data_IF_191926600578
#
_entry.id   IF_191926600578
#
_cell.length_a   1.000
_cell.length_b   1.000
_cell.length_c   1.000
_cell.angle_alpha   90.00
_cell.angle_beta   90.00
_cell.angle_gamma   90.00
#
_symmetry.space_group_name_H-M   'P 1'
#
loop_
_entity.id
_entity.type
_entity.pdbx_description
1 polymer ?
#
# COMPACT_ATOMS: atom_id res chain seq x y z
N UNK A 1 19.57 -23.53 8.86
CA UNK A 1 20.11 -22.35 7.89
C UNK A 1 19.95 -20.77 8.66
N UNK A 2 20.39 -20.06 8.14
CA UNK A 2 20.14 -19.19 8.61
C UNK A 2 19.74 -17.93 7.91
N UNK A 3 18.79 -17.39 8.37
CA UNK A 3 17.94 -15.85 8.09
C UNK A 3 18.50 -14.61 7.65
N UNK A 4 18.40 -13.94 7.40
CA UNK A 4 19.40 -12.41 6.85
C UNK A 4 18.72 -11.43 7.83
N UNK A 5 20.05 -11.54 8.80
CA UNK A 5 19.97 -10.06 10.01
C UNK A 5 19.45 -9.16 8.72
N UNK A 6 18.44 -8.44 9.08
CA UNK A 6 18.23 -6.99 8.44
C UNK A 6 18.70 -6.05 9.30
N UNK A 7 18.61 -6.03 10.80
CA UNK A 7 18.95 -4.85 11.63
C UNK A 7 20.72 -4.79 11.12
N UNK A 8 21.18 -5.91 11.17
CA UNK A 8 22.61 -6.20 10.83
C UNK A 8 23.06 -5.22 9.23
N UNK A 9 22.13 -5.85 8.37
CA UNK A 9 22.60 -5.61 6.80
C UNK A 9 21.95 -3.31 6.86
N UNK A 10 20.78 -3.11 7.55
CA UNK A 10 20.81 -2.00 7.53
C UNK A 10 22.28 -1.09 8.32
N UNK A 11 22.78 -1.34 9.49
CA UNK A 11 23.93 -0.86 10.11
C UNK A 11 25.13 -1.28 9.04
N UNK A 12 25.48 -2.15 8.09
CA UNK A 12 26.44 -2.45 7.50
C UNK A 12 26.31 -0.70 6.16
N UNK A 13 25.06 -0.75 6.00
CA UNK A 13 25.10 0.18 5.16
C UNK A 13 25.24 1.63 5.80
N UNK A 14 24.86 2.13 6.50
CA UNK A 14 25.16 3.28 7.89
C UNK A 14 26.85 3.44 7.60
N UNK A 15 27.00 2.15 8.00
CA UNK A 15 28.74 1.92 7.79
C UNK A 15 29.95 2.52 6.79
N UNK A 16 28.92 1.92 5.45
CA UNK A 16 29.47 2.35 4.34
C UNK A 16 28.84 3.61 4.05
N UNK A 17 27.48 4.37 4.22
CA UNK A 17 27.26 5.45 3.79
C UNK A 17 28.13 6.37 4.58
N UNK A 18 28.37 6.05 5.85
CA UNK A 18 29.26 7.17 6.76
C UNK A 18 31.10 6.82 6.29
N UNK A 19 31.27 6.22 5.38
CA UNK A 19 32.54 6.18 5.11
C UNK A 19 33.52 5.29 5.86
N UNK A 20 32.85 4.33 6.63
CA UNK A 20 33.58 3.43 7.89
C UNK A 20 34.02 2.43 7.72
N UNK A 21 34.60 2.22 6.47
CA UNK A 21 34.92 1.30 5.60
C UNK A 21 36.16 0.64 5.65
N UNK A 22 37.12 -0.70 5.80
CA UNK A 22 37.81 -1.25 6.14
C UNK A 22 37.86 -2.13 4.53
N UNK A 23 38.92 -1.75 3.61
CA UNK A 23 38.68 -2.08 2.41
C UNK A 23 40.34 -3.57 2.53
N UNK A 24 41.37 -3.19 3.29
CA UNK A 24 42.35 -3.64 3.07
C UNK A 24 42.59 -4.82 4.14
N UNK A 25 42.55 -4.81 5.32
CA UNK A 25 42.98 -5.26 6.31
C UNK A 25 41.81 -6.94 6.46
N UNK A 26 42.74 -7.95 6.83
CA UNK A 26 42.61 -9.33 7.03
C UNK A 26 41.38 -9.20 7.61
N UNK A 27 40.15 -9.93 7.35
CA UNK A 27 39.00 -10.18 8.48
C UNK A 27 39.34 -11.03 9.67
N UNK A 28 39.38 -10.96 10.24
CA UNK A 28 39.22 -11.95 11.93
C UNK A 28 38.00 -11.46 12.86
N UNK A 29 37.65 -12.50 12.99
CA UNK A 29 36.56 -11.94 14.92
C UNK A 29 36.75 -12.75 15.54
N UNK A 30 37.18 -12.64 16.97
CA UNK A 30 37.56 -13.56 17.73
C UNK A 30 36.18 -13.46 18.92
N UNK A 31 36.59 -13.84 20.08
CA UNK A 31 35.42 -14.53 20.84
C UNK A 31 36.03 -12.75 22.46
N UNK A 32 36.97 -11.99 21.99
CA UNK A 32 37.11 -10.63 22.28
C UNK A 32 36.42 -10.26 21.57
N UNK A 33 36.54 -9.74 20.48
CA UNK A 33 35.70 -8.73 19.61
C UNK A 33 34.29 -8.99 19.53
N UNK A 34 33.58 -9.75 20.00
CA UNK A 34 32.27 -10.09 20.29
C UNK A 34 31.88 -10.08 21.77
N UNK A 35 33.02 -9.81 22.84
CA UNK A 35 33.06 -9.57 23.85
C UNK A 35 32.75 -8.34 23.92
N UNK A 36 33.69 -7.30 23.07
CA UNK A 36 33.66 -6.20 23.24
C UNK A 36 32.08 -5.33 23.10
N UNK A 37 31.55 -6.15 21.62
CA UNK A 37 30.38 -5.85 21.25
C UNK A 37 28.53 -5.71 22.24
N UNK A 38 29.39 -6.46 23.56
CA UNK A 38 28.23 -6.81 24.42
C UNK A 38 28.11 -5.99 25.75
N UNK A 39 29.14 -4.67 25.39
CA UNK A 39 29.67 -4.00 26.90
C UNK A 39 30.18 -4.36 27.95
N UNK A 40 30.25 -4.01 29.05
CA UNK A 40 30.96 -4.11 30.14
C UNK A 40 29.85 -5.39 30.79
N UNK A 41 28.31 -4.91 30.78
CA UNK A 41 27.38 -5.63 31.37
C UNK A 41 27.20 -7.35 30.60
N UNK A 42 27.67 -7.15 29.18
CA UNK A 42 27.75 -8.38 28.73
C UNK A 42 26.22 -8.96 28.26
N UNK A 43 24.98 -7.78 27.94
CA UNK A 43 23.69 -8.08 28.21
C UNK A 43 23.75 -7.44 26.69
N UNK A 44 24.39 -6.62 26.19
CA UNK A 44 24.06 -5.77 25.04
C UNK A 44 23.88 -6.60 23.61
N UNK A 45 22.96 -7.62 23.88
CA UNK A 45 22.80 -8.31 22.30
C UNK A 45 21.80 -7.42 21.03
N UNK A 46 21.67 -6.39 21.17
CA UNK A 46 20.96 -5.73 20.30
C UNK A 46 22.33 -4.93 19.73
N UNK A 47 23.15 -4.64 20.36
CA UNK A 47 24.45 -4.03 19.61
C UNK A 47 25.37 -5.13 19.22
N UNK A 48 25.39 -6.44 19.78
CA UNK A 48 26.19 -7.73 18.87
C UNK A 48 25.40 -7.98 17.60
N UNK A 49 24.19 -7.98 17.59
CA UNK A 49 23.26 -8.39 16.58
C UNK A 49 23.99 -7.72 15.44
N UNK A 50 23.40 -5.91 15.46
CA UNK A 50 23.97 -5.23 14.22
C UNK A 50 25.14 -5.61 13.59
N UNK A 51 26.11 -6.23 14.32
CA UNK A 51 27.39 -6.35 13.61
C UNK A 51 27.48 -7.75 12.94
N UNK A 52 26.29 -8.67 12.51
CA UNK A 52 26.06 -10.16 12.49
C UNK A 52 25.63 -9.64 10.81
N UNK A 53 25.41 -10.49 9.93
CA UNK A 53 24.51 -10.30 8.69
C UNK A 53 23.63 -11.81 8.41
N UNK A 54 23.41 -12.84 9.50
CA UNK A 54 23.08 -13.23 9.58
C UNK A 54 22.12 -14.08 10.54
N UNK A 55 20.90 -14.66 11.01
CA UNK A 55 20.42 -14.95 12.28
C UNK A 55 19.90 -16.57 12.19
N UNK A 56 20.03 -17.23 13.46
CA UNK A 56 19.76 -18.85 13.72
C UNK A 56 18.16 -18.15 14.34
N UNK A 57 17.54 -18.53 13.85
CA UNK A 57 15.99 -18.21 14.73
C UNK A 57 15.86 -19.72 15.59
N UNK A 58 16.63 -20.72 15.54
CA UNK A 58 15.93 -21.78 16.55
C UNK A 58 16.92 -21.53 17.49
N UNK A 59 17.88 -20.80 17.31
CA UNK A 59 18.85 -20.22 18.70
C UNK A 59 18.41 -19.56 19.37
N UNK A 60 18.33 -19.32 20.61
CA UNK A 60 18.17 -18.13 22.05
C UNK A 60 18.67 -16.81 21.46
N UNK A 61 17.97 -15.53 21.54
CA UNK A 61 18.08 -14.05 21.16
C UNK A 61 19.42 -14.10 22.05
N UNK A 62 19.35 -14.22 22.97
CA UNK A 62 20.57 -13.80 24.31
C UNK A 62 21.65 -14.83 24.17
N UNK A 63 22.30 -15.19 22.81
CA UNK A 63 23.57 -16.78 22.70
C UNK A 63 24.15 -16.10 21.08
N UNK A 64 25.53 -16.27 21.24
CA UNK A 64 26.12 -16.00 20.28
C UNK A 64 25.51 -17.19 18.82
N UNK A 65 25.25 -17.83 19.38
CA UNK A 65 24.67 -19.00 18.47
C UNK A 65 23.84 -18.96 17.64
N UNK A 66 22.82 -17.73 17.67
CA UNK A 66 21.71 -16.93 17.17
C UNK A 66 22.61 -15.87 16.01
N UNK A 67 23.58 -15.30 16.80
CA UNK A 67 24.11 -14.25 15.70
C UNK A 67 25.08 -15.03 14.39
N UNK A 68 24.99 -14.96 13.31
CA UNK A 68 25.52 -15.34 12.10
C UNK A 68 26.47 -14.61 11.65
N UNK A 69 27.46 -14.92 10.86
CA UNK A 69 28.44 -13.82 9.87
C UNK A 69 28.57 -12.36 9.82
N UNK A 70 29.39 -12.49 11.41
CA UNK A 70 30.18 -11.05 11.82
C UNK A 70 30.68 -10.86 10.58
N UNK A 71 30.49 -9.34 10.32
CA UNK A 71 30.90 -8.55 9.30
C UNK A 71 31.98 -6.86 9.41
N UNK A 72 31.49 -6.53 10.67
CA UNK A 72 31.54 -5.07 11.37
C UNK A 72 32.47 -5.51 13.06
N UNK A 73 33.21 -4.71 13.43
CA UNK A 73 33.95 -4.58 14.71
C UNK A 73 34.71 -3.02 14.43
N UNK A 74 35.15 -2.85 15.49
CA UNK A 74 35.82 -1.18 15.87
C UNK A 74 35.05 0.21 15.49
N UNK A 75 33.97 -0.15 14.98
CA UNK A 75 32.70 0.92 14.20
C UNK A 75 33.10 0.70 12.90
N UNK A 76 33.66 -0.16 12.19
CA UNK A 76 33.81 -0.27 11.07
C UNK A 76 33.39 -1.57 10.34
N UNK A 77 32.70 -1.53 8.79
CA UNK A 77 33.04 -2.79 8.02
C UNK A 77 34.01 -3.48 7.31
N UNK A 78 34.08 -4.29 7.68
CA UNK A 78 35.18 -5.24 6.83
C UNK A 78 34.76 -5.69 4.90
N UNK A 79 35.54 -5.14 4.17
CA UNK A 79 35.14 -5.61 2.87
C UNK A 79 35.93 -7.19 2.82
N UNK A 80 37.11 -7.95 3.47
CA UNK A 80 37.43 -9.21 2.98
C UNK A 80 36.38 -10.03 4.38
N UNK A 81 35.44 -9.15 5.22
CA UNK A 81 34.96 -9.85 6.00
C UNK A 81 33.07 -10.67 5.03
N UNK A 82 33.15 -9.45 4.09
CA UNK A 82 31.96 -9.95 3.38
C UNK A 82 31.90 -10.80 2.36
N UNK A 83 33.58 -10.61 1.66
CA UNK A 83 33.63 -12.06 0.96
C UNK A 83 33.98 -13.30 1.57
N UNK A 84 34.33 -13.31 2.93
CA UNK A 84 34.16 -14.65 3.89
C UNK A 84 32.48 -15.34 4.28
N UNK A 85 31.97 -14.19 3.92
CA UNK A 85 30.48 -14.42 4.51
C UNK A 85 29.89 -15.23 3.19
N UNK A 86 29.94 -14.00 1.95
CA UNK A 86 29.86 -15.05 0.64
C UNK A 86 30.30 -16.74 0.63
N UNK A 87 31.76 -16.91 0.63
CA UNK A 87 32.19 -17.94 0.92
C UNK A 87 30.93 -18.96 1.77
N UNK A 88 30.76 -18.65 3.30
CA UNK A 88 30.40 -19.45 3.92
C UNK A 88 28.92 -19.78 3.82
N UNK A 89 28.27 -18.84 3.62
CA UNK A 89 27.06 -18.69 3.14
C UNK A 89 26.66 -19.62 1.97
N UNK A 90 27.27 -19.54 0.64
CA UNK A 90 27.13 -20.31 -0.25
C UNK A 90 27.30 -21.89 0.16
N UNK A 91 28.46 -22.26 1.14
CA UNK A 91 28.53 -23.25 1.48
C UNK A 91 27.62 -23.73 2.81
N UNK A 92 26.66 -22.99 3.06
CA UNK A 92 25.75 -23.57 4.05
C UNK A 92 24.34 -23.33 3.24
N UNK A 93 24.03 -22.93 2.42
CA UNK A 93 23.21 -22.73 1.51
C UNK A 93 22.20 -21.63 1.92
N UNK A 94 22.58 -20.59 2.88
CA UNK A 94 22.20 -19.52 2.85
C UNK A 94 22.28 -18.12 1.98
N UNK A 95 21.24 -18.70 0.90
CA UNK A 95 20.98 -17.64 -0.03
C UNK A 95 20.86 -15.99 0.03
N UNK A 96 19.91 -15.88 0.71
CA UNK A 96 19.57 -14.62 1.48
C UNK A 96 20.96 -13.54 2.19
N UNK A 97 21.45 -14.37 2.77
CA UNK A 97 22.78 -13.97 3.46
C UNK A 97 23.84 -13.68 2.11
N UNK A 98 23.80 -15.00 1.22
CA UNK A 98 24.82 -14.47 0.23
C UNK A 98 24.56 -13.94 -0.73
N UNK A 99 22.95 -13.21 -0.98
CA UNK A 99 23.27 -12.49 -2.00
C UNK A 99 22.91 -10.96 -0.96
N UNK A 100 22.78 -10.75 0.21
CA UNK A 100 23.00 -9.47 0.67
C UNK A 100 24.61 -9.17 1.07
N UNK A 101 25.29 -10.04 1.63
CA UNK A 101 27.02 -9.52 1.09
C UNK A 101 27.53 -9.63 -0.09
N UNK A 102 26.79 -9.79 -1.32
CA UNK A 102 27.01 -9.55 -2.58
C UNK A 102 26.82 -8.41 -2.36
N UNK A 103 25.35 -7.26 -2.63
CA UNK A 103 25.26 -6.65 -2.68
C UNK A 103 26.26 -5.23 -1.72
N UNK A 104 26.40 -5.68 -0.67
CA UNK A 104 27.40 -4.92 -0.14
C UNK A 104 28.62 -4.43 -0.08
N UNK A 105 29.09 -5.81 -0.91
CA UNK A 105 30.47 -5.25 -1.69
C UNK A 105 30.78 -4.78 -2.79
N UNK A 106 29.54 -4.55 -3.69
CA UNK A 106 29.53 -3.88 -4.94
C UNK A 106 29.16 -2.41 -4.70
N UNK A 107 28.37 -2.44 -3.18
CA UNK A 107 27.99 -0.61 -2.77
C UNK A 107 29.59 -0.48 -2.28
N UNK A 108 30.76 -1.64 -1.71
CA UNK A 108 32.09 -0.83 -1.19
C UNK A 108 32.78 -0.77 -2.15
N UNK A 109 32.91 -1.40 -3.23
CA UNK A 109 33.98 -1.67 -4.37
C UNK A 109 33.44 -0.47 -5.79
N UNK A 110 32.22 0.13 -5.62
CA UNK A 110 31.61 0.80 -6.13
C UNK A 110 31.68 1.10 -8.04
N UNK A 111 30.78 -0.13 -8.17
CA UNK A 111 30.22 -0.91 -9.50
C UNK A 111 31.65 -0.48 -10.47
N UNK A 112 32.76 -1.54 -9.89
CA UNK A 112 34.24 -1.49 -10.52
C UNK A 112 34.21 -2.76 -11.07
N UNK A 113 33.85 -3.16 -12.19
CA UNK A 113 34.55 -3.99 -13.49
C UNK A 113 33.31 -5.67 -13.87
N UNK A 114 32.65 -4.58 -14.61
CA UNK A 114 32.54 -5.67 -15.89
C UNK A 114 33.79 -6.25 -16.33
N UNK A 115 34.65 -7.07 -15.75
CA UNK A 115 35.73 -7.25 -17.17
C UNK A 115 36.64 -8.19 -15.90
N UNK A 116 36.31 -9.81 -16.25
CA UNK A 116 36.82 -10.76 -16.39
C UNK A 116 36.35 -12.11 -16.82
N UNK A 117 36.10 -12.37 -18.12
CA UNK A 117 35.94 -13.20 -19.10
C UNK A 117 36.88 -13.20 -19.77
N UNK A 118 38.08 -14.12 -19.86
CA UNK A 118 38.87 -14.70 -20.73
C UNK A 118 38.63 -16.08 -20.78
N UNK A 119 38.22 -16.95 -22.18
CA UNK A 119 38.56 -18.11 -22.51
C UNK A 119 37.27 -18.58 -22.96
N UNK A 120 37.08 -18.46 -24.48
CA UNK A 120 36.61 -19.53 -25.22
C UNK A 120 35.23 -20.11 -25.65
N UNK A 121 35.35 -19.88 -26.82
CA UNK A 121 34.64 -20.53 -28.14
C UNK A 121 32.93 -20.73 -28.57
N UNK A 122 32.25 -19.67 -29.22
CA UNK A 122 31.49 -20.13 -29.71
C UNK A 122 31.14 -20.99 -30.64
N UNK A 123 29.94 -20.99 -31.84
CA UNK A 123 28.11 -20.22 -31.82
C UNK A 123 27.35 -21.18 -32.14
N UNK A 124 26.25 -20.92 -31.42
CA UNK A 124 24.96 -21.68 -32.24
C UNK A 124 24.18 -21.00 -32.01
N UNK A 125 22.86 -20.61 -32.85
CA UNK A 125 21.76 -19.83 -33.05
C UNK A 125 20.14 -20.05 -32.36
N UNK A 126 19.48 -19.22 -31.90
CA UNK A 126 18.86 -19.10 -32.05
C UNK A 126 17.58 -19.67 -30.37
N UNK A 127 17.28 -18.73 -29.39
CA UNK A 127 16.03 -18.02 -29.11
C UNK A 127 16.18 -16.75 -28.87
N UNK A 128 15.60 -15.75 -29.69
CA UNK A 128 14.95 -14.57 -29.32
C UNK A 128 14.36 -14.75 -28.00
N UNK A 129 15.17 -14.58 -27.25
CA UNK A 129 14.57 -14.21 -25.98
C UNK A 129 14.50 -12.48 -25.35
N UNK A 130 13.02 -12.29 -25.45
CA UNK A 130 12.64 -11.13 -24.26
C UNK A 130 13.58 -10.17 -23.77
N UNK A 131 14.30 -9.25 -24.32
CA UNK A 131 15.32 -8.18 -24.13
C UNK A 131 14.42 -7.92 -23.11
N UNK A 132 14.69 -6.87 -21.90
CA UNK A 132 14.28 -6.15 -20.57
C UNK A 132 12.94 -5.93 -20.43
N UNK A 133 12.97 -7.18 -19.15
CA UNK A 133 11.73 -6.96 -18.48
C UNK A 133 12.52 -5.84 -16.93
N UNK A 134 12.21 -4.87 -16.65
CA UNK A 134 13.08 -4.84 -15.17
C UNK A 134 12.91 -5.33 -14.07
N UNK A 135 13.81 -5.05 -13.45
CA UNK A 135 13.79 -5.87 -12.39
C UNK A 135 12.44 -6.12 -11.33
N UNK A 136 11.99 -7.10 -11.51
CA UNK A 136 10.72 -7.31 -10.67
C UNK A 136 11.05 -6.83 -9.07
N UNK A 137 10.86 -5.47 -8.84
CA UNK A 137 10.43 -5.46 -7.41
C UNK A 137 9.82 -6.33 -6.70
N UNK A 138 10.81 -7.53 -6.06
CA UNK A 138 10.23 -8.29 -5.13
C UNK A 138 9.79 -7.65 -3.52
N UNK A 139 8.43 -6.40 -3.62
CA UNK A 139 8.35 -6.51 -2.22
C UNK A 139 7.93 -7.41 -1.81
N UNK A 140 7.91 -8.09 -1.00
CA UNK A 140 8.24 -8.61 -0.14
C UNK A 140 6.37 -8.36 0.95
N UNK A 141 5.06 -8.85 0.71
CA UNK A 141 4.46 -8.33 1.45
C UNK A 141 4.30 -8.86 2.84
N UNK A 142 4.49 -7.60 3.54
CA UNK A 142 4.50 -7.49 4.87
C UNK A 142 3.28 -8.11 5.16
N UNK A 143 2.78 -8.73 5.54
CA UNK A 143 1.62 -9.56 6.48
C UNK A 143 0.90 -8.34 7.50
N UNK A 144 1.78 -7.61 8.16
CA UNK A 144 1.22 -6.16 9.16
C UNK A 144 0.69 -5.44 8.61
N UNK A 145 1.56 -5.02 6.78
CA UNK A 145 0.91 -3.79 6.42
C UNK A 145 -0.95 -3.99 5.59
N UNK A 146 -1.32 -3.56 6.20
CA UNK A 146 -2.73 -3.93 5.59
C UNK A 146 -2.43 -2.98 3.79
N UNK A 147 -2.65 -3.22 3.13
CA UNK A 147 -3.03 -2.79 1.67
C UNK A 147 -4.12 -2.27 1.35
N UNK A 148 -5.30 -2.59 2.43
CA UNK A 148 -6.58 -1.53 2.48
C UNK A 148 -6.54 -0.23 3.13
N UNK A 149 -5.41 0.48 2.79
CA UNK A 149 -5.54 2.06 3.35
C UNK A 149 -6.60 3.04 3.06
N UNK A 150 -7.46 3.52 3.91
CA UNK A 150 -8.93 3.93 3.10
C UNK A 150 -7.90 5.89 3.11
N UNK A 151 -8.84 6.03 1.66
CA UNK A 151 -8.49 7.87 1.60
C UNK A 151 -8.20 8.46 3.04
N UNK A 152 -7.46 9.70 2.65
CA UNK A 152 -7.05 10.79 3.96
C UNK A 152 -8.66 10.90 4.87
N UNK A 153 -8.58 11.05 5.63
CA UNK A 153 -10.22 11.43 6.72
C UNK A 153 -10.63 12.78 6.22
N UNK A 154 -9.82 13.48 5.29
CA UNK A 154 -9.98 14.70 5.06
C UNK A 154 -11.07 14.74 3.96
N UNK A 155 -10.46 14.22 3.05
CA UNK A 155 -11.20 13.50 2.03
C UNK A 155 -12.92 13.17 1.98
N UNK A 156 -13.23 12.23 2.86
CA UNK A 156 -14.30 11.36 3.45
C UNK A 156 -15.08 12.37 4.12
N UNK A 157 -14.25 13.63 4.07
CA UNK A 157 -15.08 14.88 5.14
C UNK A 157 -16.25 15.81 4.29
N UNK A 158 -15.47 16.02 2.46
CA UNK A 158 -15.96 16.89 2.20
C UNK A 158 -16.39 15.87 1.00
N UNK A 159 -16.32 14.46 0.97
CA UNK A 159 -16.82 13.88 -0.23
C UNK A 159 -18.97 13.61 0.20
N UNK A 160 -19.26 14.29 -1.14
CA UNK A 160 -20.91 14.23 -0.92
C UNK A 160 -21.42 13.00 -2.21
N UNK A 161 -21.21 11.94 -2.04
CA UNK A 161 -21.76 10.95 -3.00
C UNK A 161 -23.04 10.92 -4.15
N UNK A 162 -23.77 11.55 -3.61
CA UNK A 162 -24.86 12.23 -4.06
C UNK A 162 -25.27 13.05 -5.10
N UNK A 163 -23.75 13.59 -5.38
CA UNK A 163 -23.94 14.67 -6.56
C UNK A 163 -23.25 14.00 -7.85
N UNK A 164 -24.26 13.59 -8.66
CA UNK A 164 -23.91 12.46 -10.04
C UNK A 164 -24.68 14.00 -11.31
N UNK A 165 -24.20 13.11 -12.76
CA UNK A 165 -24.45 14.10 -13.73
C UNK A 165 -26.47 13.79 -13.71
N UNK A 166 -26.82 15.26 -14.39
CA UNK A 166 -27.91 15.04 -14.79
C UNK A 166 -28.16 14.22 -15.86
N UNK A 167 -28.95 13.16 -15.86
CA UNK A 167 -29.24 12.06 -16.91
C UNK A 167 -28.89 12.49 -17.91
N UNK A 168 -27.65 11.81 -18.57
CA UNK A 168 -27.90 12.04 -19.87
C UNK A 168 -27.49 10.98 -20.97
N UNK A 169 -28.99 11.06 -21.86
CA UNK A 169 -29.05 9.61 -22.40
C UNK A 169 -27.58 9.26 -23.66
N UNK A 170 -26.23 9.07 -23.11
CA UNK A 170 -25.23 9.21 -23.69
C UNK A 170 -25.08 7.11 -23.12
N UNK A 171 -24.55 6.60 -24.68
CA UNK A 171 -24.68 5.47 -24.49
C UNK A 171 -23.12 4.65 -23.79
N UNK A 172 -22.37 5.32 -23.47
CA UNK A 172 -21.15 4.80 -22.92
C UNK A 172 -20.79 5.70 -22.09
N UNK A 173 -21.23 5.50 -20.74
CA UNK A 173 -21.24 6.38 -19.43
C UNK A 173 -20.10 5.35 -18.75
N UNK A 174 -19.16 5.54 -17.58
CA UNK A 174 -18.63 5.10 -16.46
C UNK A 174 -18.53 5.92 -15.39
N UNK A 175 -19.28 5.74 -14.22
CA UNK A 175 -19.84 6.10 -13.26
C UNK A 175 -18.76 6.07 -12.24
N UNK A 176 -18.22 6.82 -11.49
CA UNK A 176 -16.83 6.54 -10.26
C UNK A 176 -17.60 7.88 -9.33
N UNK A 177 -18.39 6.71 -8.66
CA UNK A 177 -19.64 7.17 -7.69
C UNK A 177 -18.86 6.84 -6.17
N UNK A 178 -18.38 5.97 -5.76
CA UNK A 178 -17.75 4.91 -4.78
C UNK A 178 -16.01 5.50 -4.64
N UNK A 179 -15.74 4.53 -3.12
CA UNK A 179 -14.54 4.38 -3.21
C UNK A 179 -13.88 3.61 -4.07
N UNK A 180 -12.33 4.20 -4.37
CA UNK A 180 -11.72 3.07 -5.33
C UNK A 180 -11.05 1.61 -4.77
N UNK A 181 -11.32 0.59 -5.47
CA UNK A 181 -10.67 -0.65 -5.25
C UNK A 181 -12.42 -1.50 -4.21
N UNK A 182 -12.28 -2.49 -3.29
CA UNK A 182 -13.49 -3.00 -2.53
C UNK A 182 -13.70 -2.57 -1.87
N UNK A 183 -15.07 -2.48 -1.32
CA UNK A 183 -15.66 -1.83 -0.02
C UNK A 183 -16.53 -2.83 1.01
N UNK A 184 -15.41 -3.01 1.51
CA UNK A 184 -15.99 -4.10 2.77
C UNK A 184 -17.17 -3.86 3.73
N UNK A 185 -17.28 -2.23 3.64
CA UNK A 185 -18.19 -1.91 4.45
C UNK A 185 -20.03 -2.15 3.43
N UNK A 186 -19.98 -2.32 2.25
CA UNK A 186 -20.64 -2.20 1.61
C UNK A 186 -21.20 -3.04 0.63
N UNK A 187 -20.33 -3.74 0.57
CA UNK A 187 -20.09 -5.21 -0.56
C UNK A 187 -19.36 -4.28 -2.04
N UNK A 188 -19.49 -3.07 -2.06
CA UNK A 188 -19.60 -2.11 -3.42
C UNK A 188 -17.95 -1.96 -4.10
N UNK A 189 -17.85 -0.52 -4.02
CA UNK A 189 -16.95 -0.33 -4.64
C UNK A 189 -16.40 0.02 -5.94
N UNK A 190 -15.54 0.18 -6.55
CA UNK A 190 -14.79 0.75 -7.88
C UNK A 190 -13.39 -0.13 -8.26
N UNK A 191 -13.93 -1.09 -8.98
CA UNK A 191 -12.53 -2.06 -9.10
C UNK A 191 -12.11 -1.98 -10.64
N UNK A 192 -11.11 -2.26 -11.26
CA UNK A 192 -10.79 -2.04 -11.76
C UNK A 192 -11.33 -3.63 -12.90
N UNK A 193 -11.64 -4.71 -12.20
CA UNK A 193 -12.47 -5.60 -13.22
C UNK A 193 -14.06 -4.84 -13.60
N UNK A 194 -14.51 -4.23 -12.80
CA UNK A 194 -15.76 -3.73 -13.14
C UNK A 194 -15.53 -2.47 -14.15
N UNK A 195 -14.65 -1.81 -14.35
CA UNK A 195 -14.29 -0.91 -15.04
C UNK A 195 -14.00 -1.47 -16.67
N UNK A 196 -12.95 -2.33 -16.64
CA UNK A 196 -12.28 -3.64 -17.89
C UNK A 196 -13.58 -4.18 -18.61
N UNK A 197 -14.88 -4.70 -17.73
CA UNK A 197 -15.75 -5.09 -18.07
C UNK A 197 -16.76 -4.21 -18.83
N UNK A 198 -16.89 -3.07 -18.13
CA UNK A 198 -17.62 -1.90 -18.78
C UNK A 198 -16.71 -1.45 -20.38
N UNK A 199 -15.62 -0.88 -20.57
CA UNK A 199 -14.66 -0.78 -21.26
C UNK A 199 -14.61 -1.83 -22.69
N UNK A 200 -14.96 -3.15 -22.60
CA UNK A 200 -14.91 -3.97 -23.62
C UNK A 200 -16.78 -3.87 -24.23
N UNK A 201 -16.96 -3.52 -23.13
CA UNK A 201 -19.06 -3.57 -23.49
C UNK A 201 -18.66 -2.21 -24.71
N UNK A 202 -18.16 -1.94 -24.37
CA UNK A 202 -18.08 -0.20 -25.52
C UNK A 202 -17.13 -0.26 -26.50
N UNK A 203 -16.51 -1.42 -26.54
CA UNK A 203 -15.83 -2.05 -27.99
C UNK A 203 -15.38 -0.61 -28.95
N UNK A 204 -14.34 -0.10 -27.55
CA UNK A 204 -13.60 0.74 -28.58
C UNK A 204 -14.31 2.11 -28.84
N UNK A 205 -15.58 2.14 -28.29
CA UNK A 205 -16.51 3.77 -28.83
C UNK A 205 -16.23 4.66 -27.64
N UNK A 206 -16.02 6.27 -27.99
CA UNK A 206 -16.00 7.19 -27.19
C UNK A 206 -16.80 6.76 -25.41
N UNK A 207 -15.93 7.26 -24.64
CA UNK A 207 -16.48 6.91 -23.60
C UNK A 207 -16.12 8.15 -22.53
N UNK A 208 -17.54 8.43 -21.75
CA UNK A 208 -17.60 9.34 -20.73
C UNK A 208 -17.14 8.59 -19.52
N UNK A 209 -16.26 9.37 -18.24
CA UNK A 209 -16.00 8.27 -16.91
C UNK A 209 -16.34 10.07 -15.82
N UNK A 210 -16.99 9.89 -15.13
CA UNK A 210 -17.90 10.83 -14.80
C UNK A 210 -17.54 10.18 -13.03
N UNK A 211 -16.43 11.29 -12.44
CA UNK A 211 -15.78 11.01 -11.14
C UNK A 211 -16.50 11.73 -10.06
N UNK A 212 -16.57 11.30 -8.70
CA UNK A 212 -17.02 11.76 -7.46
C UNK A 212 -16.75 10.94 -6.47
N UNK A 213 -15.74 10.72 -5.90
CA UNK A 213 -15.01 9.75 -5.19
C UNK A 213 -13.93 10.08 -4.23
N UNK A 214 -13.86 9.96 -2.82
CA UNK A 214 -12.83 10.49 -2.23
C UNK A 214 -11.55 9.96 -2.77
N UNK A 215 -11.35 8.51 -3.03
CA UNK A 215 -9.72 8.03 -3.49
C UNK A 215 -10.32 6.36 -2.96
N UNK A 216 -9.11 5.61 -2.42
CA UNK A 216 -9.19 4.84 -2.44
C UNK A 216 -7.97 3.79 -2.71
N UNK A 217 -8.17 2.96 -3.26
CA UNK A 217 -6.61 1.42 -3.05
C UNK A 217 -6.02 2.01 -4.47
N UNK A 218 -4.48 2.41 -4.15
CA UNK A 218 -3.59 2.66 -5.17
C UNK A 218 -3.47 2.09 -5.95
N UNK A 219 -3.43 0.70 -6.05
CA UNK A 219 -3.13 -0.28 -7.11
C UNK A 219 -4.33 -0.52 -8.43
N UNK A 220 -5.49 -0.42 -7.47
CA UNK A 220 -6.81 -0.56 -8.32
C UNK A 220 -7.08 0.48 -9.03
N UNK A 221 -6.23 1.80 -7.94
CA UNK A 221 -6.37 3.41 -9.20
C UNK A 221 -5.71 3.58 -10.33
N UNK A 222 -4.29 2.65 -10.19
CA UNK A 222 -3.58 2.72 -11.32
C UNK A 222 -3.61 2.10 -12.08
N UNK A 223 -4.27 0.43 -11.66
CA UNK A 223 -4.84 -0.30 -13.15
C UNK A 223 -6.18 0.05 -13.61
N UNK A 224 -6.83 1.02 -13.24
CA UNK A 224 -7.47 1.75 -13.57
C UNK A 224 -7.82 2.35 -14.84
N UNK A 225 -6.52 3.61 -14.19
CA UNK A 225 -6.14 4.61 -15.27
C UNK A 225 -5.24 4.04 -16.29
N UNK A 226 -4.06 3.22 -15.67
CA UNK A 226 -3.96 1.98 -17.20
C UNK A 226 -4.79 1.18 -17.98
N UNK A 227 -5.98 1.18 -17.40
CA UNK A 227 -7.09 0.41 -18.78
C UNK A 227 -7.74 1.74 -19.64
N UNK A 228 -7.94 3.02 -19.12
CA UNK A 228 -8.45 4.03 -19.29
C UNK A 228 -7.24 4.66 -20.57
N UNK A 229 -6.27 4.53 -20.03
CA UNK A 229 -4.88 5.25 -21.00
C UNK A 229 -4.63 4.04 -22.37
N UNK A 230 -5.07 3.03 -22.04
CA UNK A 230 -4.77 2.22 -22.76
C UNK A 230 -5.87 2.08 -24.01
N UNK A 231 -7.38 2.70 -23.69
CA UNK A 231 -8.28 2.32 -24.31
C UNK A 231 -8.32 2.57 -25.90
N UNK A 232 -8.53 2.62 -26.79
CA UNK A 232 -8.51 3.05 -28.10
C UNK A 232 -9.92 4.27 -28.49
N UNK A 233 -10.80 4.27 -27.79
CA UNK A 233 -11.94 5.17 -28.40
C UNK A 233 -11.25 6.34 -27.00
N UNK A 234 -11.97 7.64 -27.73
CA UNK A 234 -11.37 8.85 -26.77
C UNK A 234 -12.20 8.75 -25.10
N UNK A 235 -11.27 9.25 -24.38
CA UNK A 235 -11.78 8.98 -22.83
C UNK A 235 -12.13 10.83 -22.44
N UNK A 236 -13.35 10.85 -22.39
CA UNK A 236 -13.53 12.18 -21.55
C UNK A 236 -13.90 11.84 -20.05
N UNK A 237 -12.81 12.38 -19.40
CA UNK A 237 -13.49 12.49 -17.80
C UNK A 237 -14.29 13.94 -17.22
N UNK A 238 -15.24 13.66 -16.76
CA UNK A 238 -15.54 14.58 -16.12
C UNK A 238 -15.82 14.54 -13.99
N UNK A 239 -14.86 15.56 -13.95
CA UNK A 239 -14.75 15.85 -12.46
C UNK A 239 -15.94 16.22 -11.91
N UNK A 240 -17.26 15.98 -11.16
CA UNK A 240 -18.42 16.52 -10.91
C UNK A 240 -18.30 17.30 -9.30
N UNK A 241 -17.64 16.92 -8.27
CA UNK A 241 -17.58 17.07 -7.25
C UNK A 241 -16.19 16.86 -6.66
N UNK A 242 -15.51 16.01 -6.51
CA UNK A 242 -14.32 15.44 -6.14
C UNK A 242 -13.82 14.32 -7.04
N UNK A 243 -12.55 14.73 -7.10
CA UNK A 243 -11.48 13.86 -7.66
C UNK A 243 -10.24 13.36 -6.17
N UNK A 244 -10.52 12.49 -5.45
CA UNK A 244 -9.27 13.02 -4.54
C UNK A 244 -8.75 11.50 -4.42
N UNK A 245 -7.44 11.53 -4.27
CA UNK A 245 -6.44 10.82 -3.94
C UNK A 245 -6.53 9.37 -5.25
N UNK A 246 -6.50 7.96 -5.25
CA UNK A 246 -6.89 7.18 -6.19
C UNK A 246 -7.57 7.78 -7.59
N UNK A 247 -8.87 8.54 -7.21
CA UNK A 247 -9.43 8.68 -8.08
C UNK A 247 -8.98 9.92 -8.78
N UNK A 248 -8.47 11.07 -8.10
CA UNK A 248 -7.55 12.35 -8.76
C UNK A 248 -6.51 11.40 -9.83
N UNK A 249 -5.58 10.18 -9.46
CA UNK A 249 -4.77 9.23 -10.55
C UNK A 249 -6.12 8.69 -11.50
N UNK A 250 -6.93 8.43 -11.18
CA UNK A 250 -7.65 8.10 -12.71
C UNK A 250 -8.10 9.25 -13.53
N UNK A 251 -8.66 10.23 -12.95
CA UNK A 251 -9.16 11.51 -13.59
C UNK A 251 -7.75 11.47 -14.69
N UNK A 252 -6.65 11.71 -14.11
CA UNK A 252 -5.41 12.10 -15.35
C UNK A 252 -5.02 10.93 -16.01
N UNK A 253 -5.84 10.11 -16.63
CA UNK A 253 -6.13 8.67 -17.58
C UNK A 253 -7.00 9.33 -19.02
N UNK A 254 -7.61 10.81 -18.68
CA UNK A 254 -8.68 11.41 -19.74
C UNK A 254 -8.07 12.23 -20.80
N UNK A 255 -8.44 11.75 -21.89
CA UNK A 255 -7.54 12.50 -23.48
C UNK A 255 -8.11 14.04 -23.19
N UNK A 256 -9.49 14.12 -22.18
CA UNK A 256 -10.10 15.30 -22.29
C UNK A 256 -10.68 15.21 -21.05
N UNK A 257 -10.44 16.49 -19.82
CA UNK A 257 -10.78 16.52 -18.37
C UNK A 257 -11.69 17.73 -18.32
N UNK A 258 -13.08 17.58 -17.86
CA UNK A 258 -13.73 18.25 -17.45
C UNK A 258 -13.92 18.12 -16.37
N UNK A 259 -14.00 19.61 -15.39
CA UNK A 259 -14.10 20.04 -14.01
C UNK A 259 -15.21 21.11 -13.76
N UNK A 260 -15.69 20.74 -12.70
CA UNK A 260 -17.16 21.03 -12.34
C UNK A 260 -16.72 22.52 -11.85
N UNK A 261 -17.87 23.57 -11.71
CA UNK A 261 -17.83 24.37 -10.92
C UNK A 261 -17.95 23.84 -9.62
N UNK A 262 -17.26 24.58 -8.71
CA UNK A 262 -16.73 24.35 -7.46
C UNK A 262 -16.23 22.71 -6.79
N UNK A 263 -16.22 22.02 -8.12
CA UNK A 263 -15.88 21.11 -8.27
C UNK A 263 -13.63 20.97 -7.48
N UNK A 264 -13.45 20.13 -7.10
CA UNK A 264 -12.44 19.56 -6.56
C UNK A 264 -11.24 18.54 -6.98
N UNK A 265 -10.05 18.32 -7.36
CA UNK A 265 -9.07 17.82 -7.75
C UNK A 265 -7.99 17.83 -6.37
N UNK A 266 -7.94 16.64 -5.77
CA UNK A 266 -7.06 16.26 -4.06
C UNK A 266 -5.91 15.59 -4.61
N UNK A 267 -4.51 15.65 -4.40
CA UNK A 267 -3.82 15.11 -4.55
C UNK A 267 -2.92 14.92 -3.43
N UNK A 268 -2.29 13.88 -2.92
CA UNK A 268 -1.56 13.48 -1.77
C UNK A 268 -0.34 12.30 -1.79
N UNK A 269 0.65 12.05 -1.14
CA UNK A 269 1.18 11.12 -0.88
C UNK A 269 0.49 9.93 -0.48
N UNK A 270 0.86 8.55 -0.63
CA UNK A 270 0.44 6.97 -0.41
C UNK A 270 0.63 7.32 0.97
N UNK A 271 -0.87 6.74 1.28
CA UNK A 271 -0.90 6.69 2.72
C UNK A 271 -1.56 5.78 3.53
N UNK A 272 -0.80 4.91 4.34
CA UNK A 272 -0.96 3.64 5.25
C UNK A 272 -0.89 3.34 6.64
N UNK A 273 -1.48 2.72 7.30
CA UNK A 273 -1.35 2.52 8.70
C UNK A 273 -0.20 1.26 9.19
N UNK A 274 0.62 2.09 9.57
CA UNK A 274 1.89 1.30 10.59
C UNK A 274 1.95 1.38 11.72
N UNK A 275 2.12 0.48 12.75
CA UNK A 275 2.67 0.27 13.66
C UNK A 275 3.78 -0.46 14.30
N UNK A 276 4.66 0.26 15.12
CA UNK A 276 5.87 -0.07 15.31
C UNK A 276 6.72 1.11 16.14
N UNK A 277 8.38 0.41 16.10
CA UNK A 277 9.01 1.11 16.87
C UNK A 277 9.53 2.23 15.46
N UNK A 278 10.64 3.13 15.91
CA UNK A 278 11.12 4.28 15.17
C UNK A 278 11.51 3.62 13.43
N UNK A 279 12.26 2.33 13.73
CA UNK A 279 12.88 2.06 12.28
C UNK A 279 11.61 1.52 11.55
N UNK A 280 10.76 0.57 12.16
CA UNK A 280 9.91 0.30 11.68
C UNK A 280 9.01 1.53 10.72
N UNK A 281 8.93 2.56 11.43
CA UNK A 281 8.36 3.85 10.61
C UNK A 281 8.94 4.46 9.76
N UNK A 282 10.48 4.57 10.08
CA UNK A 282 11.59 4.46 8.63
C UNK A 282 11.50 3.68 7.90
N UNK A 283 11.56 2.80 7.89
CA UNK A 283 11.47 1.44 6.59
C UNK A 283 10.38 2.16 5.65
N UNK A 284 8.81 1.97 6.70
CA UNK A 284 7.21 2.27 6.18
C UNK A 284 7.77 3.80 5.05
N UNK A 285 7.96 4.83 5.56
CA UNK A 285 8.53 5.98 4.76
C UNK A 285 9.14 5.54 3.88
N UNK A 286 10.57 5.11 3.53
CA UNK A 286 11.67 4.59 2.56
C UNK A 286 10.63 3.77 1.73
N UNK A 287 9.75 2.81 2.56
CA UNK A 287 8.75 1.59 1.61
C UNK A 287 7.73 2.77 0.68
N UNK A 288 7.45 3.89 1.22
CA UNK A 288 6.50 4.43 0.47
C UNK A 288 7.03 5.41 -0.74
N UNK A 289 7.73 6.02 -0.52
CA UNK A 289 9.00 6.91 -1.53
C UNK A 289 8.50 6.11 -3.49
N UNK A 290 8.94 4.51 -3.50
CA UNK A 290 8.54 4.88 -4.57
C UNK A 290 7.56 4.66 -5.08
N UNK A 291 6.10 4.54 -4.31
CA UNK A 291 4.68 4.26 -5.06
C UNK A 291 4.62 6.23 -5.19
N UNK A 292 4.87 7.15 -4.21
CA UNK A 292 4.63 8.27 -3.62
C UNK A 292 5.73 9.08 -5.66
N UNK A 293 6.36 8.81 -5.78
CA UNK A 293 7.26 9.11 -7.05
C UNK A 293 6.02 8.65 -8.33
N UNK A 294 5.97 7.39 -8.22
CA UNK A 294 4.87 6.81 -9.45
C UNK A 294 3.64 7.74 -9.28
N UNK A 295 3.43 8.18 -8.65
CA UNK A 295 1.86 9.03 -8.41
C UNK A 295 2.43 10.39 -9.24
N UNK A 296 3.25 11.11 -8.26
CA UNK A 296 3.83 12.04 -9.16
C UNK A 296 4.14 12.07 -10.18
N UNK A 297 5.03 11.11 -11.02
CA UNK A 297 5.52 10.96 -12.25
C UNK A 297 3.66 11.03 -13.00
N UNK A 298 2.81 10.76 -12.81
CA UNK A 298 1.24 10.28 -13.37
C UNK A 298 1.38 12.20 -13.63
N UNK A 299 0.96 12.64 -12.47
CA UNK A 299 0.85 14.16 -12.38
C UNK A 299 1.46 15.09 -12.82
N UNK A 300 2.88 14.49 -13.20
CA UNK A 300 4.26 15.62 -13.99
C UNK A 300 3.72 15.60 -15.60
N UNK A 301 3.58 14.05 -16.19
CA UNK A 301 3.46 14.14 -17.08
C UNK A 301 1.79 14.67 -17.67
N UNK A 302 1.10 14.66 -16.76
CA UNK A 302 -0.65 15.54 -17.26
C UNK A 302 -0.12 16.73 -17.12
N UNK A 303 0.32 17.01 -16.09
CA UNK A 303 0.17 18.77 -15.75
C UNK A 303 1.32 19.31 -16.45
N UNK A 304 2.47 19.01 -16.84
CA UNK A 304 3.64 19.62 -17.17
C UNK A 304 4.44 20.51 -16.22
N UNK A 305 3.57 20.27 -14.92
CA UNK A 305 4.89 21.16 -13.97
C UNK A 305 5.84 20.40 -13.29
N UNK A 306 6.84 21.01 -12.95
CA UNK A 306 8.15 20.47 -12.09
C UNK A 306 7.51 19.21 -11.00
N UNK A 307 8.83 18.37 -11.18
CA UNK A 307 8.46 17.48 -10.25
C UNK A 307 8.73 17.70 -8.68
N UNK A 308 9.40 18.43 -8.64
CA UNK A 308 9.54 18.95 -7.34
C UNK A 308 8.24 19.66 -6.60
N UNK A 309 7.42 20.65 -7.56
CA UNK A 309 6.12 21.57 -7.31
C UNK A 309 5.50 20.77 -6.82
N UNK A 310 5.15 19.87 -7.72
CA UNK A 310 3.96 18.45 -7.69
C UNK A 310 4.08 17.64 -6.66
N UNK A 311 5.54 17.30 -6.20
CA UNK A 311 5.80 16.42 -4.85
C UNK A 311 5.35 17.18 -3.18
N UNK A 312 5.81 18.90 -3.78
CA UNK A 312 5.10 19.83 -2.69
C UNK A 312 3.65 19.46 -2.34
N UNK A 313 3.06 20.00 -3.35
CA UNK A 313 1.66 19.87 -3.60
C UNK A 313 1.39 18.28 -2.80
N UNK A 314 1.85 17.05 -2.73
CA UNK A 314 1.82 15.98 -2.61
C UNK A 314 1.93 16.29 -0.90
N UNK A 315 3.06 16.34 -0.61
CA UNK A 315 3.10 16.48 0.62
C UNK A 315 2.60 17.50 1.54
N UNK A 316 1.76 18.33 0.67
CA UNK A 316 0.99 19.27 1.71
C UNK A 316 -0.59 19.36 1.55
N UNK A 317 -1.30 17.57 0.63
CA UNK A 317 -2.35 17.13 0.82
C UNK A 317 -3.52 18.21 -0.06
N UNK A 318 -2.71 19.05 -1.19
CA UNK A 318 -3.69 19.71 -1.88
C UNK A 318 -4.68 19.50 -2.40
N UNK A 319 -5.84 20.57 -2.41
CA UNK A 319 -6.90 20.76 -2.57
C UNK A 319 -6.83 21.60 -4.08
N UNK A 320 -6.97 21.14 -5.33
CA UNK A 320 -7.28 22.28 -6.40
C UNK A 320 -8.51 21.91 -6.99
N UNK A 321 -9.16 23.79 -6.96
CA UNK A 321 -9.86 24.45 -7.49
C UNK A 321 -10.10 24.21 -8.62
N UNK A 322 -11.87 23.99 -9.45
CA UNK A 322 -11.75 24.23 -11.18
C UNK A 322 -10.69 25.23 -11.99
N UNK A 323 -10.43 26.13 -11.33
CA UNK A 323 -9.69 27.54 -12.10
C UNK A 323 -8.17 27.11 -12.44
N UNK A 324 -7.61 26.90 -10.62
CA UNK A 324 -6.13 26.75 -10.78
C UNK A 324 -6.57 24.94 -11.39
N UNK A 325 -7.22 23.89 -11.01
CA UNK A 325 -6.77 22.87 -12.01
C UNK A 325 -6.89 23.22 -13.70
N UNK A 326 -7.40 23.88 -14.01
CA UNK A 326 -7.37 24.43 -15.69
C UNK A 326 -5.57 25.20 -15.75
N UNK A 327 -5.52 26.09 -14.63
CA UNK A 327 -4.45 26.72 -14.90
C UNK A 327 -3.25 26.19 -14.35
N UNK A 328 -2.83 24.76 -13.97
CA UNK A 328 -1.85 23.82 -14.02
C UNK A 328 -2.16 22.59 -14.66
N UNK A 329 -2.98 22.35 -15.27
CA UNK A 329 -3.14 21.37 -16.54
C UNK A 329 -3.40 20.13 -15.89
N UNK A 330 -4.25 20.23 -14.47
CA UNK A 330 -4.90 18.82 -13.91
C UNK A 330 -6.52 18.45 -14.46
N UNK A 331 -7.00 19.97 -15.16
CA UNK A 331 -7.95 20.03 -15.98
C UNK A 331 -8.11 20.47 -17.74
N UNK A 332 -8.59 20.69 -18.09
CA UNK A 332 -8.70 21.12 -19.93
C UNK A 332 -10.02 22.32 -19.88
N UNK A 333 -11.08 22.16 -19.19
CA UNK A 333 -12.48 22.92 -19.36
C UNK A 333 -13.24 22.53 -18.44
N UNK A 334 -13.98 23.64 -18.27
CA UNK A 334 -15.40 23.83 -17.06
C UNK A 334 -16.55 23.00 -17.41
N UNK A 335 -16.97 22.57 -16.92
CA UNK A 335 -18.38 21.62 -17.37
C UNK A 335 -19.41 22.20 -17.10
N UNK A 336 -20.85 21.97 -18.10
CA UNK A 336 -21.57 22.77 -18.06
C UNK A 336 -22.58 23.05 -16.97
N UNK A 337 -22.90 24.05 -16.02
CA UNK A 337 -23.59 23.70 -15.11
C UNK A 337 -25.17 23.33 -15.45
N UNK A 338 -25.87 22.48 -16.34
CA UNK A 338 -26.67 22.49 -16.89
C UNK A 338 -26.82 20.31 -16.48
N UNK A 339 -25.29 20.57 -16.77
CA UNK A 339 -24.88 18.67 -15.91
C UNK A 339 -24.95 18.42 -14.78
N UNK A 340 -25.31 19.09 -13.81
CA UNK A 340 -24.60 18.19 -12.46
C UNK A 340 -26.26 17.85 -11.57
N UNK A 341 -26.53 17.31 -10.93
CA UNK A 341 -27.95 16.64 -10.07
C UNK A 341 -27.34 16.44 -9.11
N UNK A 342 -28.26 16.92 -8.06
CA UNK A 342 -28.24 16.22 -6.78
C UNK A 342 -29.02 14.74 -6.47
N UNK A 343 -28.47 13.97 -6.54
CA UNK A 343 -29.66 12.45 -5.34
C UNK A 343 -29.61 12.25 -4.31
N UNK A 344 -30.70 12.74 -3.74
CA UNK A 344 -31.44 12.85 -2.76
C UNK A 344 -31.13 11.82 -1.68
N UNK A 345 -31.81 10.48 -2.62
CA UNK A 345 -31.42 9.02 -2.45
C UNK A 345 -30.32 7.97 -2.02
N UNK A 346 -29.04 8.78 -3.08
CA UNK A 346 -28.33 8.34 -2.75
C UNK A 346 -27.28 9.15 -1.42
N UNK A 347 -27.61 9.74 -1.20
CA UNK A 347 -26.89 11.02 -0.25
C UNK A 347 -27.51 10.56 0.82
N UNK A 348 -28.22 9.83 1.20
CA UNK A 348 -29.19 9.41 2.43
C UNK A 348 -27.85 8.17 3.03
N UNK A 349 -27.97 7.12 2.14
CA UNK A 349 -27.53 5.72 2.43
C UNK A 349 -25.71 6.03 2.59
N UNK A 350 -25.00 7.25 2.06
CA UNK A 350 -24.10 7.73 1.84
C UNK A 350 -23.53 8.33 3.38
N UNK A 351 -24.41 8.65 4.09
CA UNK A 351 -24.02 9.08 5.63
C UNK A 351 -23.39 8.31 6.36
N UNK A 352 -24.14 7.35 6.34
CA UNK A 352 -23.92 5.96 7.29
C UNK A 352 -22.45 5.51 6.75
N UNK A 353 -22.15 5.19 5.53
CA UNK A 353 -21.27 5.01 4.94
C UNK A 353 -19.85 5.97 5.55
N UNK A 354 -20.08 7.01 5.47
CA UNK A 354 -19.03 8.28 6.03
C UNK A 354 -18.50 8.04 7.62
N UNK A 355 -19.56 7.91 7.58
CA UNK A 355 -19.98 7.53 9.15
C UNK A 355 -19.15 5.81 9.81
N UNK A 356 -19.31 5.51 9.11
CA UNK A 356 -18.48 4.02 9.65
C UNK A 356 -16.91 4.30 9.19
N UNK A 357 -16.42 4.68 7.64
CA UNK A 357 -15.13 4.53 7.53
C UNK A 357 -14.80 5.83 8.37
N UNK A 358 -15.08 7.11 9.00
CA UNK A 358 -14.20 8.04 9.79
C UNK A 358 -14.50 7.77 11.33
N UNK A 359 -15.33 6.65 11.91
CA UNK A 359 -15.04 5.94 13.74
C UNK A 359 -13.99 4.69 12.91
N UNK A 360 -13.64 3.83 11.59
CA UNK A 360 -13.00 2.84 11.64
C UNK A 360 -11.35 3.91 11.48
N UNK A 361 -11.24 4.97 11.06
CA UNK A 361 -10.38 5.07 10.94
C UNK A 361 -9.78 6.02 12.18
N UNK A 362 -11.14 6.50 12.69
CA UNK A 362 -10.42 7.08 14.44
C UNK A 362 -10.08 5.90 15.33
N UNK A 363 -10.82 4.87 15.13
CA UNK A 363 -10.19 3.46 16.37
C UNK A 363 -9.01 2.65 15.89
N UNK A 364 -8.78 2.61 14.83
CA UNK A 364 -7.34 2.07 14.42
C UNK A 364 -6.18 3.15 14.73
N UNK A 365 -6.92 4.83 14.37
CA UNK A 365 -5.77 5.38 14.80
C UNK A 365 -5.51 5.52 16.66
N UNK A 366 -6.17 5.36 17.27
CA UNK A 366 -6.04 5.66 18.39
C UNK A 366 -5.46 3.98 19.71
N UNK A 367 -6.58 2.95 19.30
CA UNK A 367 -6.36 1.75 20.19
C UNK A 367 -5.54 1.12 19.05
N UNK A 368 -4.87 0.20 19.39
CA UNK A 368 -4.61 -1.00 18.75
C UNK A 368 -5.86 -1.96 17.96
N UNK A 369 -6.65 -1.58 17.82
CA UNK A 369 -7.99 -2.36 17.18
C UNK A 369 -7.33 -2.95 15.88
N UNK A 370 -7.01 -3.78 15.53
CA UNK A 370 -7.10 -3.99 13.67
C UNK A 370 -8.31 -3.64 13.41
N UNK A 371 -8.27 -3.69 12.16
CA UNK A 371 -9.29 -2.95 11.35
C UNK A 371 -10.53 -4.11 11.56
N UNK A 372 -10.43 -5.38 11.41
CA UNK A 372 -11.41 -6.12 11.47
C UNK A 372 -12.42 -5.98 12.72
N UNK A 373 -11.58 -5.83 14.05
CA UNK A 373 -12.30 -5.87 15.02
C UNK A 373 -12.98 -4.21 15.26
N UNK A 374 -12.39 -3.04 14.67
CA UNK A 374 -12.88 -1.76 14.46
C UNK A 374 -14.33 -1.94 13.47
N UNK A 375 -14.03 -3.03 12.44
CA UNK A 375 -15.38 -3.09 12.01
C UNK A 375 -16.64 -3.66 12.97
N UNK A 376 -16.36 -4.81 13.31
CA UNK A 376 -17.49 -5.68 14.24
C UNK A 376 -17.91 -4.31 15.03
N UNK A 377 -16.88 -3.63 15.95
CA UNK A 377 -17.69 -2.59 16.95
C UNK A 377 -18.43 -1.80 16.08
N UNK A 378 -18.18 -0.88 15.08
CA UNK A 378 -19.10 -0.42 14.34
C UNK A 378 -20.55 -1.02 13.37
N UNK A 379 -20.13 -2.01 13.40
CA UNK A 379 -21.60 -3.08 12.61
C UNK A 379 -22.38 -3.25 14.16
N UNK A 380 -21.90 -3.67 15.38
CA UNK A 380 -22.47 -3.77 16.31
C UNK A 380 -22.98 -2.20 16.58
N UNK A 381 -22.65 -1.58 16.64
CA UNK A 381 -22.87 0.04 17.17
C UNK A 381 -23.90 0.75 15.64
N UNK A 382 -24.33 -0.02 14.82
CA UNK A 382 -24.97 0.59 13.60
C UNK A 382 -26.67 -0.15 13.75
N UNK A 383 -26.73 -1.02 14.87
CA UNK A 383 -27.44 -1.51 14.86
C UNK A 383 -28.57 -0.82 16.09
N UNK A 384 -29.89 -0.85 16.28
CA UNK A 384 -30.89 -0.26 17.56
C UNK A 384 -30.55 -0.48 18.79
N UNK A 385 -30.12 -1.86 18.48
CA UNK A 385 -29.54 -2.41 20.31
C UNK A 385 -28.23 -1.93 20.86
N UNK A 386 -27.17 -1.50 19.61
CA UNK A 386 -26.14 -1.13 19.80
C UNK A 386 -25.56 0.07 20.98
N UNK A 387 -26.35 -0.07 21.89
CA UNK A 387 -25.87 1.60 23.40
C UNK A 387 -24.26 0.46 23.76
N UNK A 388 -24.21 -0.48 23.83
CA UNK A 388 -22.93 -1.00 24.31
C UNK A 388 -21.51 -0.98 23.30
N UNK A 389 -21.76 -0.98 22.25
CA UNK A 389 -20.71 -0.56 21.26
C UNK A 389 -20.13 0.63 20.94
N UNK A 390 -21.36 1.64 20.86
CA UNK A 390 -21.36 3.00 21.01
C UNK A 390 -20.39 3.34 22.42
N UNK A 391 -20.84 3.01 23.52
CA UNK A 391 -20.11 3.32 24.46
C UNK A 391 -18.51 3.05 24.50
N UNK A 392 -18.22 2.13 24.15
CA UNK A 392 -17.14 1.00 24.04
C UNK A 392 -16.34 2.10 23.05
N UNK A 393 -16.69 2.32 21.43
CA UNK A 393 -16.00 3.51 20.70
C UNK A 393 -15.89 4.71 21.15
N UNK A 394 -16.84 5.07 22.02
CA UNK A 394 -16.36 6.61 22.72
C UNK A 394 -15.43 6.49 23.35
N UNK A 395 -15.78 5.72 24.57
CA UNK A 395 -14.68 5.17 25.70
C UNK A 395 -13.12 4.93 24.86
N UNK A 396 -12.70 3.89 23.50
CA UNK A 396 -11.72 4.06 22.99
C UNK A 396 -11.39 5.49 22.74
N UNK A 397 -12.22 5.98 22.00
CA UNK A 397 -12.04 7.78 21.42
C UNK A 397 -11.74 8.72 21.86
N UNK A 398 -12.24 8.83 23.52
CA UNK A 398 -12.18 10.13 24.20
C UNK A 398 -10.42 10.25 24.89
N UNK A 399 -10.17 11.41 24.43
CA UNK A 399 -8.58 11.76 25.34
C UNK A 399 -8.50 11.90 26.58
N UNK A 400 -7.65 12.17 26.91
CA UNK A 400 -7.42 12.26 28.50
C UNK A 400 -8.01 13.75 29.01
N UNK A 401 -8.21 14.59 27.83
CA UNK A 401 -8.37 16.42 27.55
C UNK A 401 -9.91 16.41 28.02
N UNK A 402 -10.35 15.08 27.60
CA UNK A 402 -11.96 14.96 27.07
C UNK A 402 -12.58 15.14 25.43
N UNK A 403 -11.66 15.40 24.65
CA UNK A 403 -12.49 15.54 23.30
C UNK A 403 -12.18 13.78 22.68
N UNK A 404 -12.17 14.07 21.23
CA UNK A 404 -12.48 12.77 20.71
C UNK A 404 -11.12 12.39 19.37
N UNK A 405 -10.20 11.91 19.36
CA UNK A 405 -9.42 11.64 18.48
C UNK A 405 -9.69 12.15 17.46
N UNK A 406 -8.91 13.10 16.54
CA UNK A 406 -9.35 13.98 14.88
C UNK A 406 -10.66 14.42 15.50
N UNK A 407 -11.88 14.60 16.01
CA UNK A 407 -13.15 14.93 16.10
C UNK A 407 -13.37 15.58 17.29
N UNK A 408 -14.50 16.59 17.56
CA UNK A 408 -15.17 16.78 18.96
C UNK A 408 -15.88 16.20 19.02
N UNK A 409 -16.51 16.49 20.45
CA UNK A 409 -17.77 15.26 20.58
C UNK A 409 -18.95 15.92 20.46
N UNK A 410 -19.37 16.78 19.62
CA UNK A 410 -20.34 17.64 18.78
C UNK A 410 -20.23 16.49 17.39
N UNK A 411 -18.85 16.15 17.18
CA UNK A 411 -18.72 15.85 15.26
C UNK A 411 -18.70 13.80 15.52
N UNK A 412 -18.68 13.82 16.52
CA UNK A 412 -18.30 11.89 17.03
C UNK A 412 -20.25 11.30 17.47
N UNK A 413 -20.91 12.25 17.92
CA UNK A 413 -22.56 12.18 18.02
C UNK A 413 -23.19 12.41 16.77
N UNK A 414 -22.49 13.46 16.11
CA UNK A 414 -23.33 13.27 14.27
C UNK A 414 -22.98 12.16 13.70
N UNK A 415 -21.77 11.65 13.76
CA UNK A 415 -21.21 10.41 13.12
C UNK A 415 -21.94 9.23 13.73
N UNK A 416 -22.38 8.84 14.78
CA UNK A 416 -23.01 8.23 15.57
C UNK A 416 -24.40 8.01 15.06
N UNK A 417 -24.90 9.27 14.42
CA UNK A 417 -26.57 9.45 14.49
C UNK A 417 -26.67 9.16 12.90
N UNK A 418 -25.51 9.69 12.22
CA UNK A 418 -25.51 9.18 10.92
C UNK A 418 -25.34 7.95 10.47
N UNK A 419 -24.48 6.82 11.47
CA UNK A 419 -24.43 5.68 11.44
C UNK A 419 -25.16 5.06 11.30
N UNK A 420 -26.21 5.31 12.30
CA UNK A 420 -27.79 4.67 12.64
C UNK A 420 -28.60 5.11 11.62
N UNK A 421 -28.62 5.78 10.79
CA UNK A 421 -29.79 6.38 9.54
C UNK A 421 -29.79 5.21 8.51
N UNK A 422 -28.51 4.39 8.26
CA UNK A 422 -28.52 3.29 7.51
C UNK A 422 -28.06 2.06 7.29
N UNK A 423 -28.54 0.88 7.55
CA UNK A 423 -27.96 -0.67 8.33
C UNK A 423 -26.32 -0.91 6.99
N UNK A 424 -24.99 -0.90 7.68
CA UNK A 424 -24.23 -1.20 6.88
C UNK A 424 -24.17 -2.46 6.32
N UNK A 425 -24.87 -2.68 5.02
CA UNK A 425 -25.39 -4.11 4.99
C UNK A 425 -24.40 -4.98 4.51
N UNK A 426 -23.75 -6.24 4.82
CA UNK A 426 -23.15 -7.39 4.72
C UNK A 426 -21.10 -7.03 5.19
N UNK A 427 -21.44 -7.49 6.47
CA UNK A 427 -20.20 -7.52 6.88
C UNK A 427 -20.23 -8.90 7.85
N UNK A 428 -21.03 -9.41 7.94
CA UNK A 428 -20.99 -10.61 9.02
C UNK A 428 -20.71 -11.75 8.89
N UNK A 429 -19.54 -12.29 7.64
CA UNK A 429 -19.08 -14.07 6.66
C UNK A 429 -18.11 -13.40 5.83
N UNK A 430 -16.69 -13.67 6.20
CA UNK A 430 -15.51 -14.31 5.62
C UNK A 430 -14.58 -13.46 6.53
N UNK A 431 -13.61 -14.71 7.15
CA UNK A 431 -12.05 -14.42 7.58
C UNK A 431 -11.75 -13.65 6.76
N UNK A 432 -9.99 -13.43 7.02
CA UNK A 432 -9.20 -12.44 6.35
C UNK A 432 -9.18 -12.74 4.60
N UNK A 433 -9.30 -12.50 4.24
CA UNK A 433 -8.54 -12.88 2.46
C UNK A 433 -7.05 -12.08 2.46
N UNK A 434 -6.24 -13.14 2.33
CA UNK A 434 -4.76 -12.87 2.39
C UNK A 434 -4.63 -12.05 1.03
N UNK A 435 -3.66 -11.04 0.98
CA UNK A 435 -3.19 -10.42 -0.61
C UNK A 435 -2.04 -11.84 -0.99
N UNK A 436 -3.12 -12.24 -2.66
CA UNK A 436 -2.11 -12.68 -3.04
C UNK A 436 -2.39 -14.34 -3.48
N UNK A 437 -3.42 -14.73 -3.81
CA UNK A 437 -4.21 -15.63 -4.28
C UNK A 437 -4.48 -15.91 -5.49
N UNK A 438 -3.05 -16.62 -6.29
CA UNK A 438 -2.50 -16.82 -7.44
C UNK A 438 -3.69 -16.64 -8.45
N UNK A 439 -3.58 -15.96 -9.13
CA UNK A 439 -4.43 -16.10 -11.34
C UNK A 439 -3.27 -16.86 -12.04
N UNK A 440 -3.17 -17.89 -11.47
CA UNK A 440 -2.44 -18.75 -12.33
C UNK A 440 -3.10 -20.23 -11.82
N UNK A 441 -4.22 -20.91 -12.98
CA UNK A 441 -4.16 -22.10 -12.80
C UNK A 441 -5.59 -22.55 -12.81
N UNK A 442 -6.49 -23.16 -13.81
CA UNK A 442 -7.58 -24.10 -14.12
C UNK A 442 -9.20 -23.32 -13.52
N UNK A 443 -9.49 -23.49 -15.22
CA UNK A 443 -11.10 -23.68 -15.33
C UNK A 443 -12.30 -23.08 -15.07
N UNK A 444 -13.30 -22.70 -15.24
CA UNK A 444 -14.84 -22.52 -14.70
C UNK A 444 -15.46 -23.40 -14.12
N UNK A 445 -16.24 -23.85 -13.22
CA UNK A 445 -16.93 -24.96 -13.08
C UNK A 445 -17.74 -26.25 -12.34
N UNK A 446 -17.56 -26.48 -11.06
CA UNK A 446 -18.12 -27.03 -10.57
C UNK A 446 -18.40 -27.10 -9.17
N UNK A 447 -19.94 -27.15 -7.97
CA UNK A 447 -19.79 -26.36 -7.30
C UNK A 447 -19.58 -27.26 -5.75
N UNK A 448 -19.73 -26.34 -4.88
CA UNK A 448 -19.70 -26.34 -3.66
C UNK A 448 -20.31 -28.03 -2.94
N UNK A 449 -21.06 -28.99 -3.86
CA UNK A 449 -21.47 -30.55 -3.01
C UNK A 449 -20.32 -31.38 -3.05
N UNK A 450 -19.08 -31.39 -3.88
CA UNK A 450 -17.92 -32.58 -3.38
C UNK A 450 -17.29 -32.28 -2.79
N UNK A 451 -17.24 -31.20 -1.67
CA UNK A 451 -16.37 -31.22 -0.28
C UNK A 451 -17.21 -31.54 0.47
N UNK A 452 -18.60 -31.40 1.02
CA UNK A 452 -19.32 -31.88 1.85
C UNK A 452 -19.15 -33.41 1.82
N UNK A 453 -19.06 -34.15 0.58
CA UNK A 453 -18.64 -35.46 0.40
C UNK A 453 -17.57 -36.14 1.06
N UNK A 454 -16.68 -35.24 0.72
CA UNK A 454 -15.19 -35.42 1.15
C UNK A 454 -14.77 -35.32 2.48
N UNK A 455 -15.78 -34.28 3.64
CA UNK A 455 -15.60 -34.24 5.05
C UNK A 455 -16.20 -35.38 5.66
N UNK A 456 -17.50 -35.74 5.00
CA UNK A 456 -18.26 -37.33 5.32
C UNK A 456 -17.65 -38.57 5.30
N UNK A 457 -16.83 -38.45 4.38
CA UNK A 457 -15.89 -39.34 4.54
C UNK A 457 -14.73 -40.20 5.19
N UNK A 458 -14.15 -39.03 5.61
CA UNK A 458 -12.44 -38.64 6.81
C UNK A 458 -12.92 -38.55 7.97
N UNK A 459 -13.96 -38.55 8.23
CA UNK A 459 -14.39 -38.85 9.80
C UNK A 459 -15.11 -40.34 10.21
N UNK A 460 -15.52 -40.97 8.99
CA UNK A 460 -15.95 -42.63 9.10
C UNK A 460 -14.23 -43.19 9.49
N UNK A 461 -13.20 -42.73 8.98
CA UNK A 461 -11.37 -43.42 9.24
C UNK A 461 -11.48 -43.43 10.60
N UNK A 462 -11.50 -42.12 10.97
CA UNK A 462 -11.06 -42.39 12.48
C UNK A 462 -11.85 -42.94 13.76
N UNK A 463 -12.73 -43.59 13.65
CA UNK A 463 -13.45 -44.13 14.51
C UNK A 463 -13.69 -45.93 14.27
N UNK A 464 -12.76 -46.35 13.83
CA UNK A 464 -12.54 -47.89 13.44
C UNK A 464 -11.44 -48.17 13.83
#
# INVERSE_FOLDING_TARGET
>A
MADLNRAGRAYARDLIAGDNIDRDSAWSFTADDGNALLGDAGTDWANYGKHHLGIDTTENFDTKDHWKYPFAKDGKIYRSALVAIRQRSSSQKDKAVYDAAGALLDEIDGDTDSSQADGGKGPNASVIAVANRPPRIEVQPRSDLASSAPASPDCFSRWNPGIRAAAADEKNVIEIFDVIGYDFWTGGGITDKSISDQLKSFGGQPVEVQINSPGGDMFEGISIYNLLNQYPGKVTVKVMALAASAASVIAMAGDEIQIGQGAFIMIHNCWVMAIGNRNDMREVADYLEPFDQALRDIYVARTGMKAADVETYMDDETFIGAKQAIDEGFADTVLSQDKIKEDKGAAASSKSKIAALHIEAALVRRGHVPAAQARNMIVSASTQEGTPAVREIEKILTRKDGEHEGMSRGTFRALIRDLKSGTPAAAAAQTDVKPGADVTTTKPGAGDADLIAALAGLNRSLKS
#
